data_IF_651424455048
#
_entry.id   IF_651424455048
#
_cell.length_a   1.000
_cell.length_b   1.000
_cell.length_c   1.000
_cell.angle_alpha   90.00
_cell.angle_beta   90.00
_cell.angle_gamma   90.00
#
_symmetry.space_group_name_H-M   'P 1'
#
loop_
_entity.id
_entity.type
_entity.pdbx_description
1 polymer ?
#
# COMPACT_ATOMS: atom_id res chain seq x y z
N UNK A 1 -17.53 9.43 -35.83
CA UNK A 1 -17.24 8.23 -34.55
C UNK A 1 -15.52 8.48 -34.09
N UNK A 2 -15.09 8.94 -32.88
CA UNK A 2 -14.07 8.79 -32.73
C UNK A 2 -14.01 7.99 -30.98
N UNK A 3 -12.66 6.70 -31.49
CA UNK A 3 -12.80 5.94 -30.38
C UNK A 3 -12.45 6.06 -28.89
N UNK A 4 -13.72 5.71 -27.92
CA UNK A 4 -13.57 5.92 -26.70
C UNK A 4 -12.41 5.21 -26.60
N UNK A 5 -11.58 6.54 -26.05
CA UNK A 5 -10.05 5.85 -24.77
C UNK A 5 -10.79 5.16 -23.88
N UNK A 6 -10.19 4.90 -23.01
CA UNK A 6 -10.45 3.85 -21.52
C UNK A 6 -10.45 4.87 -20.91
N UNK A 7 -11.57 5.45 -19.95
CA UNK A 7 -11.75 5.93 -19.09
C UNK A 7 -11.03 6.17 -17.83
N UNK A 8 -9.91 7.00 -17.94
CA UNK A 8 -8.29 7.20 -17.01
C UNK A 8 -8.87 7.27 -15.38
N UNK A 9 -8.50 6.31 -15.13
CA UNK A 9 -8.85 5.93 -13.45
C UNK A 9 -8.55 7.32 -12.33
N UNK A 10 -9.32 8.03 -12.14
CA UNK A 10 -8.69 8.75 -10.71
C UNK A 10 -8.09 9.24 -10.76
N UNK A 11 -8.01 10.72 -11.78
CA UNK A 11 -7.13 11.97 -11.87
C UNK A 11 -6.98 12.09 -10.20
N UNK A 12 -5.78 12.70 -9.22
CA UNK A 12 -5.17 13.76 -8.50
C UNK A 12 -5.74 15.00 -8.45
N UNK A 13 -6.94 15.83 -8.11
CA UNK A 13 -7.77 16.50 -8.51
C UNK A 13 -7.21 17.79 -7.54
N UNK A 14 -6.42 18.07 -6.16
CA UNK A 14 -6.09 18.40 -5.53
C UNK A 14 -5.16 18.27 -4.54
N UNK A 15 -3.90 18.63 -4.08
CA UNK A 15 -3.19 18.10 -3.00
C UNK A 15 -3.16 19.41 -2.26
N UNK A 16 -2.77 19.24 -1.14
CA UNK A 16 -2.35 19.86 -0.22
C UNK A 16 -1.46 19.52 1.02
N UNK A 17 -0.53 20.55 0.99
CA UNK A 17 0.35 20.15 2.08
C UNK A 17 0.51 20.87 3.52
N UNK A 18 1.54 20.23 4.45
CA UNK A 18 1.29 20.45 5.64
C UNK A 18 2.62 20.56 6.56
N UNK A 19 3.17 21.26 6.86
CA UNK A 19 4.81 21.47 7.52
C UNK A 19 3.85 20.86 8.98
N UNK A 20 4.95 19.77 9.46
CA UNK A 20 4.78 19.00 10.65
C UNK A 20 5.88 18.74 11.56
N UNK A 21 5.93 18.77 12.74
CA UNK A 21 6.99 18.57 13.91
C UNK A 21 6.76 16.92 14.67
N UNK A 22 5.92 16.15 14.31
CA UNK A 22 5.58 15.30 16.24
C UNK A 22 6.40 14.18 15.69
N UNK A 23 6.63 13.27 14.66
CA UNK A 23 7.23 12.07 14.58
C UNK A 23 8.94 11.74 14.28
N UNK A 24 9.85 13.11 15.04
CA UNK A 24 11.17 13.37 14.44
C UNK A 24 12.51 12.28 14.50
N UNK A 25 11.64 11.50 15.99
CA UNK A 25 12.83 11.18 16.99
C UNK A 25 13.22 9.41 15.98
N UNK A 26 12.21 8.62 15.66
CA UNK A 26 12.30 7.51 15.10
C UNK A 26 12.59 7.73 13.70
N UNK A 27 12.52 8.42 12.93
CA UNK A 27 12.75 8.97 11.48
C UNK A 27 14.09 9.15 11.90
N UNK A 28 14.44 9.97 12.72
CA UNK A 28 15.97 10.57 12.79
C UNK A 28 17.38 9.17 13.16
N UNK A 29 16.59 8.27 13.96
CA UNK A 29 17.65 7.35 14.50
C UNK A 29 18.18 6.49 13.35
N UNK A 30 16.26 6.14 12.33
CA UNK A 30 16.76 5.37 10.73
C UNK A 30 17.46 5.87 10.01
N UNK A 31 17.48 7.25 9.82
CA UNK A 31 18.26 7.93 8.83
C UNK A 31 20.16 7.94 9.49
N UNK A 32 20.01 8.21 10.64
CA UNK A 32 21.43 7.76 11.57
C UNK A 32 21.93 6.74 11.26
N UNK A 33 21.23 5.76 10.87
CA UNK A 33 21.59 4.12 11.06
C UNK A 33 22.26 4.00 9.32
N UNK A 34 21.27 4.42 8.42
CA UNK A 34 21.37 4.27 6.82
C UNK A 34 22.78 5.12 6.63
N UNK A 35 22.73 6.32 6.82
CA UNK A 35 23.87 7.04 7.11
C UNK A 35 25.47 6.65 7.10
N UNK A 36 25.14 5.71 8.38
CA UNK A 36 26.67 4.87 8.98
C UNK A 36 26.73 3.68 8.38
N UNK A 37 25.57 2.78 7.99
CA UNK A 37 25.85 1.99 7.15
C UNK A 37 26.68 2.13 5.56
N UNK A 38 26.44 3.21 5.59
CA UNK A 38 26.71 3.64 3.99
C UNK A 38 27.80 4.27 3.76
N UNK A 39 28.72 4.68 4.70
CA UNK A 39 29.73 4.64 5.36
C UNK A 39 30.00 6.54 5.35
N UNK A 40 28.85 7.25 5.47
CA UNK A 40 28.63 8.70 5.41
C UNK A 40 28.82 9.27 6.55
N UNK A 41 29.47 10.64 6.94
CA UNK A 41 29.75 11.35 7.76
C UNK A 41 28.20 12.20 8.04
N UNK A 42 27.62 12.43 9.51
CA UNK A 42 26.54 13.03 9.90
C UNK A 42 27.59 14.62 10.16
N UNK A 43 27.28 15.40 9.43
CA UNK A 43 26.96 16.86 9.24
C UNK A 43 25.47 17.01 9.55
N UNK A 44 25.09 17.21 10.78
CA UNK A 44 23.52 17.26 11.33
C UNK A 44 22.99 18.67 10.15
N UNK A 45 21.18 17.67 9.79
CA UNK A 45 20.42 18.52 9.22
C UNK A 45 20.17 19.61 9.36
N UNK A 46 21.17 20.64 8.49
CA UNK A 46 21.15 21.91 8.39
C UNK A 46 19.99 22.61 7.69
N UNK A 47 19.34 23.05 7.66
CA UNK A 47 18.08 23.80 7.18
C UNK A 47 19.14 24.64 6.13
N UNK A 48 18.37 25.09 5.19
CA UNK A 48 18.21 26.48 4.01
C UNK A 48 16.62 26.57 3.59
N UNK A 49 16.37 28.19 3.51
CA UNK A 49 16.28 29.35 4.14
C UNK A 49 15.59 29.78 4.93
N UNK A 50 16.18 30.96 5.90
CA UNK A 50 15.25 31.81 6.78
C UNK A 50 14.06 32.79 5.80
N UNK A 51 12.71 32.90 6.93
CA UNK A 51 12.01 33.85 7.23
C UNK A 51 12.34 34.60 8.71
N UNK A 52 12.28 35.98 8.90
CA UNK A 52 13.18 36.07 10.50
C UNK A 52 12.05 35.84 11.26
N UNK A 53 13.48 35.90 12.16
CA UNK A 53 13.57 35.00 13.75
C UNK A 53 12.83 36.25 14.46
N UNK A 54 12.16 35.49 15.03
CA UNK A 54 12.21 35.92 16.11
C UNK A 54 12.13 34.74 17.62
N UNK A 55 12.52 35.53 18.77
CA UNK A 55 13.28 34.52 19.61
C UNK A 55 12.49 33.39 20.47
N UNK A 56 12.80 32.60 20.71
CA UNK A 56 12.73 31.42 21.70
C UNK A 56 13.62 30.19 21.37
N UNK A 57 14.00 29.42 22.56
CA UNK A 57 15.29 28.71 22.72
C UNK A 57 14.83 27.06 22.01
N UNK A 58 14.85 26.70 20.69
CA UNK A 58 14.47 25.20 20.61
C UNK A 58 15.47 24.19 20.35
N UNK A 59 14.82 23.00 20.61
CA UNK A 59 16.06 21.58 20.47
C UNK A 59 16.63 21.89 19.15
N UNK A 60 17.56 20.87 18.69
CA UNK A 60 18.45 20.75 16.98
C UNK A 60 17.29 20.50 16.47
N UNK A 61 17.69 21.19 15.30
CA UNK A 61 17.01 21.17 14.13
C UNK A 61 16.47 19.89 13.43
N UNK A 62 15.04 19.58 13.41
CA UNK A 62 14.85 18.28 12.63
C UNK A 62 14.81 18.44 11.16
N UNK A 63 14.92 17.20 10.26
CA UNK A 63 14.74 17.47 8.91
C UNK A 63 13.51 18.05 8.42
N UNK A 64 13.55 19.20 7.62
CA UNK A 64 12.10 19.32 7.34
C UNK A 64 11.05 18.28 6.57
N UNK A 65 9.96 18.25 7.08
CA UNK A 65 9.34 17.50 6.63
C UNK A 65 8.19 18.19 5.81
N UNK A 66 7.20 17.27 5.27
CA UNK A 66 5.63 18.06 4.97
C UNK A 66 4.94 16.69 4.29
N UNK A 67 3.63 16.55 5.23
CA UNK A 67 2.68 15.80 4.80
C UNK A 67 1.88 16.47 3.51
N UNK A 68 1.80 15.18 2.54
CA UNK A 68 0.94 15.53 1.39
C UNK A 68 -0.28 15.27 1.41
N UNK A 69 -1.30 15.52 1.05
CA UNK A 69 -2.50 14.97 1.05
C UNK A 69 -3.18 15.27 -0.35
N UNK A 70 -3.13 14.02 -1.29
CA UNK A 70 -3.83 13.77 -2.31
C UNK A 70 -5.27 13.00 -2.24
N UNK A 71 -6.05 14.28 -3.30
CA UNK A 71 -7.10 13.60 -3.35
C UNK A 71 -7.61 13.62 -4.52
N UNK A 72 -8.21 12.90 -5.13
CA UNK A 72 -8.87 12.45 -6.42
C UNK A 72 -10.38 12.38 -6.01
N UNK A 73 -11.14 12.46 -6.97
CA UNK A 73 -12.28 12.87 -7.25
C UNK A 73 -12.87 11.86 -7.99
N UNK A 74 -14.70 11.51 -7.80
CA UNK A 74 -15.19 10.37 -9.01
C UNK A 74 -15.14 10.76 -10.04
N UNK A 75 -14.99 9.72 -11.45
CA UNK A 75 -14.70 9.68 -12.85
C UNK A 75 -16.02 10.31 -13.10
N UNK A 76 -15.30 12.03 -13.93
CA UNK A 76 -16.51 12.28 -14.40
C UNK A 76 -16.86 13.71 -13.46
N UNK A 77 -16.83 13.48 -12.36
CA UNK A 77 -17.18 14.62 -10.96
C UNK A 77 -16.56 16.19 -11.68
N UNK A 78 -17.11 17.13 -11.38
CA UNK A 78 -16.92 18.60 -11.41
C UNK A 78 -15.58 18.94 -10.97
N UNK A 79 -14.73 19.57 -11.08
CA UNK A 79 -13.38 20.40 -10.02
C UNK A 79 -14.52 21.03 -8.78
N UNK A 80 -13.76 20.93 -7.72
CA UNK A 80 -14.55 20.88 -6.26
C UNK A 80 -14.62 22.60 -6.26
N UNK A 81 -15.90 23.14 -5.76
CA UNK A 81 -16.29 24.48 -5.51
C UNK A 81 -15.06 25.01 -4.91
N UNK A 82 -15.01 26.23 -4.59
CA UNK A 82 -13.64 26.86 -4.12
C UNK A 82 -14.44 26.83 -2.54
N UNK A 83 -16.27 26.45 -1.88
CA UNK A 83 -16.20 26.25 -0.27
C UNK A 83 -15.92 25.07 -0.55
N UNK A 84 -15.88 24.12 -1.23
CA UNK A 84 -15.72 22.42 -0.95
C UNK A 84 -14.47 22.13 -0.50
N UNK A 85 -13.33 23.24 -1.32
CA UNK A 85 -11.75 23.39 -1.48
C UNK A 85 -11.87 23.81 -0.03
N UNK A 86 -11.74 24.61 0.19
CA UNK A 86 -11.89 24.98 2.12
C UNK A 86 -12.64 24.09 3.08
N UNK A 87 -13.75 23.57 2.86
CA UNK A 87 -13.85 22.76 3.68
C UNK A 87 -13.21 21.74 3.67
N UNK A 88 -12.60 21.14 2.50
CA UNK A 88 -11.45 20.01 2.72
C UNK A 88 -10.51 20.49 3.02
N UNK A 89 -9.94 21.60 3.10
CA UNK A 89 -8.33 22.34 3.42
C UNK A 89 -8.60 22.39 5.06
N UNK A 90 -9.93 23.05 5.54
CA UNK A 90 -10.41 22.86 6.94
C UNK A 90 -10.38 21.31 7.41
N UNK A 91 -10.63 20.40 6.97
CA UNK A 91 -10.63 18.87 7.74
C UNK A 91 -9.12 18.27 7.40
N UNK A 92 -8.40 18.72 6.78
CA UNK A 92 -6.94 18.43 7.01
C UNK A 92 -6.10 19.27 7.67
N UNK A 93 -6.12 20.39 7.93
CA UNK A 93 -5.50 21.44 8.49
C UNK A 93 -5.46 21.18 10.27
N UNK A 94 -4.69 21.26 11.18
CA UNK A 94 -4.00 21.63 12.33
C UNK A 94 -5.52 22.02 12.98
N UNK A 95 -5.97 21.94 14.24
CA UNK A 95 -6.91 22.80 14.69
C UNK A 95 -6.31 24.09 14.86
N UNK A 96 -5.66 24.09 15.50
CA UNK A 96 -4.99 25.20 15.95
C UNK A 96 -3.19 26.09 14.98
N UNK A 97 -3.30 25.59 13.95
CA UNK A 97 -2.33 25.81 12.84
C UNK A 97 -2.39 25.54 11.52
N UNK A 98 -3.76 26.35 11.41
CA UNK A 98 -4.75 25.98 10.20
C UNK A 98 -3.33 26.99 9.15
N UNK A 99 -2.70 27.83 9.21
CA UNK A 99 -2.02 28.73 8.14
C UNK A 99 -0.95 27.55 7.45
N UNK A 100 -0.39 26.12 8.24
CA UNK A 100 0.47 25.49 7.83
C UNK A 100 0.38 24.69 6.89
N UNK A 101 -1.00 24.62 6.39
CA UNK A 101 -2.10 24.05 5.27
C UNK A 101 -2.07 24.37 4.06
N UNK A 102 -1.42 24.52 3.27
CA UNK A 102 -1.28 25.12 1.46
C UNK A 102 -1.46 24.56 0.37
N UNK A 103 -2.13 24.98 -0.71
CA UNK A 103 -2.44 23.68 -1.81
C UNK A 103 -0.87 23.97 -2.91
N UNK A 104 0.12 24.62 -2.31
CA UNK A 104 1.81 24.70 -2.82
C UNK A 104 2.39 24.22 -1.94
N UNK A 105 3.14 23.17 -2.39
CA UNK A 105 4.86 22.75 -1.38
C UNK A 105 5.23 23.80 -0.80
N UNK A 106 5.77 23.61 0.54
CA UNK A 106 5.91 24.20 1.24
C UNK A 106 7.84 23.86 1.08
N UNK A 107 7.98 22.29 1.35
CA UNK A 107 9.43 22.18 0.30
C UNK A 107 10.04 22.43 -0.85
N UNK A 108 10.44 22.82 -1.18
CA UNK A 108 11.31 23.11 -2.49
C UNK A 108 11.87 22.09 -2.70
N UNK A 109 12.20 21.79 -5.07
CA UNK A 109 12.81 20.57 -5.13
C UNK A 109 14.12 21.06 -5.01
N UNK A 110 15.40 20.53 -4.53
CA UNK A 110 16.84 21.04 -4.85
C UNK A 110 17.09 21.52 -6.55
N UNK A 111 17.93 22.46 -6.62
CA UNK A 111 18.40 22.74 -7.53
C UNK A 111 19.48 21.11 -8.43
N UNK A 112 19.03 21.49 -10.23
CA UNK A 112 19.60 19.90 -10.33
C UNK A 112 21.26 20.21 -10.12
N UNK A 113 21.95 21.41 -9.73
CA UNK A 113 23.28 21.13 -9.66
C UNK A 113 23.61 20.90 -8.00
N UNK A 114 22.42 20.73 -7.61
CA UNK A 114 22.79 20.33 -5.54
C UNK A 114 22.55 18.47 -5.68
N UNK A 115 24.09 18.33 -5.52
CA UNK A 115 24.76 16.67 -4.78
C UNK A 115 24.44 16.38 -3.58
N UNK A 116 24.23 17.54 -2.72
CA UNK A 116 24.00 17.32 -1.24
C UNK A 116 22.72 17.41 -0.78
N UNK A 117 21.20 17.32 -1.50
CA UNK A 117 20.08 17.72 -0.63
C UNK A 117 19.71 16.86 -2.09
N UNK A 118 18.34 16.00 -1.50
CA UNK A 118 17.46 15.23 -2.02
C UNK A 118 16.11 15.51 -1.19
N UNK A 119 15.12 15.80 -2.26
CA UNK A 119 13.81 15.52 -2.10
C UNK A 119 13.14 13.86 -1.84
N UNK A 120 12.69 14.03 -0.95
CA UNK A 120 12.62 11.81 -0.88
C UNK A 120 10.79 12.03 -0.86
N UNK A 121 9.71 11.55 -1.79
CA UNK A 121 8.08 11.49 -1.49
C UNK A 121 8.14 10.22 -1.19
N UNK A 122 7.20 10.04 -0.04
CA UNK A 122 7.04 8.54 0.42
C UNK A 122 5.18 8.45 0.41
N UNK A 123 4.88 7.83 -0.09
CA UNK A 123 3.28 7.10 0.53
C UNK A 123 2.96 5.86 -0.04
N UNK A 124 1.77 5.35 -0.02
CA UNK A 124 1.22 4.04 0.32
C UNK A 124 1.51 3.68 -1.28
N UNK A 125 1.39 2.22 -1.37
CA UNK A 125 1.33 2.01 -2.56
C UNK A 125 0.00 1.94 -3.22
N UNK A 126 -0.20 2.10 -4.57
CA UNK A 126 -1.11 2.79 -5.03
C UNK A 126 -2.35 1.51 -5.18
N UNK A 127 -1.62 -0.02 -5.45
CA UNK A 127 -2.80 -0.86 -5.54
C UNK A 127 -3.77 -1.27 -4.70
N UNK A 128 -3.44 -0.57 -3.49
CA UNK A 128 -4.82 -0.35 -2.65
C UNK A 128 -5.04 0.58 -1.92
N UNK A 129 -6.48 1.06 -1.06
CA UNK A 129 -6.58 2.19 -0.77
C UNK A 129 -5.90 1.65 1.13
N UNK A 130 -5.41 2.73 1.78
CA UNK A 130 -5.36 2.45 3.05
C UNK A 130 -6.56 2.62 4.14
N UNK A 131 -6.52 2.36 5.06
CA UNK A 131 -7.19 2.41 6.46
C UNK A 131 -7.41 3.45 6.97
N UNK A 132 -6.26 4.45 6.66
CA UNK A 132 -6.70 5.96 6.38
C UNK A 132 -7.23 6.47 5.32
N UNK A 133 -7.30 6.08 4.28
CA UNK A 133 -8.09 6.73 2.90
C UNK A 133 -9.61 6.64 3.45
N UNK A 134 -9.70 5.09 4.08
CA UNK A 134 -11.26 4.54 4.16
C UNK A 134 -11.91 5.75 5.01
N UNK A 135 -11.43 6.42 6.17
CA UNK A 135 -12.12 6.55 7.28
C UNK A 135 -12.27 8.73 6.55
N UNK A 136 -10.88 8.58 5.96
CA UNK A 136 -10.71 10.50 5.51
C UNK A 136 -12.03 10.23 4.50
N UNK A 137 -12.16 9.09 3.47
CA UNK A 137 -13.43 9.47 2.45
C UNK A 137 -14.72 9.14 3.27
N UNK A 138 -14.84 8.73 4.27
CA UNK A 138 -16.28 8.45 5.17
C UNK A 138 -16.30 10.05 5.75
N UNK A 139 -15.03 10.59 6.05
CA UNK A 139 -15.49 11.81 6.72
C UNK A 139 -15.91 13.35 5.67
N UNK A 140 -15.12 12.79 4.44
CA UNK A 140 -14.90 13.60 3.56
C UNK A 140 -17.15 13.76 3.24
N UNK A 141 -17.08 12.36 3.09
CA UNK A 141 -18.78 12.47 2.75
C UNK A 141 -19.54 12.86 3.78
N UNK A 142 -19.54 12.71 4.83
CA UNK A 142 -20.09 13.04 6.24
C UNK A 142 -20.18 14.93 5.86
N UNK A 143 -19.26 15.24 5.92
CA UNK A 143 -19.15 17.00 5.58
C UNK A 143 -19.60 17.58 4.30
N UNK A 144 -20.30 16.23 3.58
CA UNK A 144 -21.01 17.02 2.31
C UNK A 144 -20.11 16.71 0.93
N UNK A 145 -18.95 16.93 1.30
CA UNK A 145 -17.98 16.24 0.14
C UNK A 145 -17.79 14.69 -0.45
N UNK A 146 -18.89 14.73 -1.13
CA UNK A 146 -19.36 13.30 -1.78
C UNK A 146 -18.95 13.10 -2.99
N UNK A 147 -18.28 13.67 -3.61
CA UNK A 147 -17.38 13.84 -5.06
C UNK A 147 -16.08 13.34 -4.20
N UNK A 148 -15.88 13.22 -3.62
CA UNK A 148 -14.18 12.96 -3.33
C UNK A 148 -14.24 11.39 -3.08
N UNK A 149 -13.53 10.77 -4.02
CA UNK A 149 -13.55 9.35 -4.27
C UNK A 149 -12.17 8.40 -3.37
N UNK A 150 -11.55 9.43 -3.51
CA UNK A 150 -9.80 8.94 -2.80
C UNK A 150 -9.41 9.89 -1.84
N UNK A 151 -8.40 9.77 -0.73
CA UNK A 151 -7.69 10.67 -0.12
C UNK A 151 -6.61 9.84 0.73
N UNK A 152 -5.88 10.15 -0.11
CA UNK A 152 -4.31 9.40 0.33
C UNK A 152 -3.17 10.73 1.67
N UNK A 153 -2.47 9.77 2.03
CA UNK A 153 -1.47 10.98 2.48
C UNK A 153 -0.01 10.26 2.40
N UNK A 154 1.07 11.14 1.75
CA UNK A 154 2.43 11.27 0.95
C UNK A 154 2.99 11.95 2.51
N UNK A 155 4.46 11.68 2.69
CA UNK A 155 5.53 12.10 3.35
C UNK A 155 6.43 12.42 2.61
N UNK A 156 7.14 13.88 2.51
CA UNK A 156 7.69 14.62 1.68
C UNK A 156 9.09 14.93 3.12
N UNK A 157 10.10 14.55 2.68
CA UNK A 157 11.50 14.92 3.29
C UNK A 157 12.68 15.72 2.68
N UNK A 158 12.73 16.45 3.30
CA UNK A 158 14.29 17.07 2.28
C UNK A 158 15.29 16.72 3.45
N UNK A 159 16.20 15.86 2.83
CA UNK A 159 17.58 15.62 2.99
C UNK A 159 19.03 16.46 2.57
N UNK A 160 19.14 16.56 3.58
CA UNK A 160 20.46 17.70 3.21
C UNK A 160 21.73 16.55 3.94
N UNK A 161 22.96 16.39 3.18
CA UNK A 161 24.28 15.54 4.22
C UNK A 161 25.69 16.53 3.49
N UNK A 162 26.44 16.10 4.34
CA UNK A 162 27.58 17.09 4.17
C UNK A 162 28.61 16.38 2.39
N UNK A 163 28.34 15.21 2.48
CA UNK A 163 28.56 14.07 1.44
C UNK A 163 28.02 14.65 0.46
N UNK A 164 28.38 14.31 -0.64
CA UNK A 164 27.62 14.32 -1.90
C UNK A 164 26.69 13.11 -2.03
N UNK A 165 25.63 13.03 -2.69
CA UNK A 165 24.35 11.85 -2.45
C UNK A 165 25.18 11.22 -3.35
N UNK A 166 25.33 10.08 -3.71
CA UNK A 166 25.49 8.75 -4.37
C UNK A 166 24.13 8.42 -4.40
N UNK A 167 24.65 7.26 -5.45
CA UNK A 167 23.10 6.24 -5.83
C UNK A 167 23.05 5.68 -5.04
N UNK A 168 23.96 4.97 -4.15
CA UNK A 168 24.17 4.03 -2.85
C UNK A 168 23.54 4.57 -1.79
N UNK A 169 23.91 5.69 -1.53
CA UNK A 169 23.57 6.56 -0.03
C UNK A 169 21.86 6.98 -1.11
N UNK A 170 21.65 7.26 -1.64
CA UNK A 170 19.75 7.98 -2.52
C UNK A 170 19.19 6.59 -1.77
N UNK A 171 19.23 5.08 -2.37
CA UNK A 171 19.03 3.77 -2.65
C UNK A 171 18.95 3.30 -0.44
N UNK A 172 20.00 3.73 0.14
CA UNK A 172 20.00 3.51 1.29
C UNK A 172 19.13 4.11 2.49
N UNK A 173 18.77 5.42 2.39
CA UNK A 173 18.22 6.71 2.87
C UNK A 173 16.62 6.58 2.46
N UNK A 174 16.38 6.12 1.16
CA UNK A 174 15.04 5.53 0.97
C UNK A 174 14.63 4.31 1.75
N UNK A 175 15.14 3.31 1.70
CA UNK A 175 14.92 1.95 1.90
C UNK A 175 14.48 2.43 3.41
N UNK A 176 15.34 2.92 3.68
CA UNK A 176 14.84 3.22 6.02
C UNK A 176 13.99 4.28 6.13
N UNK A 177 13.41 5.00 4.91
CA UNK A 177 12.04 5.86 5.25
C UNK A 177 10.98 5.36 4.73
N UNK A 178 10.89 4.54 4.11
CA UNK A 178 9.81 3.50 3.89
C UNK A 178 9.68 2.49 4.29
N UNK A 179 8.29 1.35 3.94
CA UNK A 179 8.23 -0.12 4.43
C UNK A 179 8.02 -0.32 3.09
N UNK A 180 9.03 -1.21 2.90
CA UNK A 180 8.99 -1.75 1.28
C UNK A 180 7.68 -2.57 1.16
N UNK A 181 6.94 -3.30 2.10
CA UNK A 181 5.81 -3.83 1.77
C UNK A 181 4.53 -2.71 1.66
N UNK A 182 4.31 -1.96 2.35
CA UNK A 182 3.33 -1.49 2.05
C UNK A 182 3.35 0.20 1.72
N UNK A 183 4.05 0.62 1.38
CA UNK A 183 4.95 2.18 0.79
C UNK A 183 5.42 1.77 -0.37
N UNK A 184 5.81 3.44 -1.26
CA UNK A 184 6.94 3.22 -2.34
C UNK A 184 7.12 4.64 -2.38
N UNK A 185 8.30 5.02 -3.02
CA UNK A 185 9.01 6.24 -3.47
C UNK A 185 8.12 6.57 -4.16
N UNK A 186 7.75 7.71 -4.55
CA UNK A 186 7.12 8.97 -5.74
C UNK A 186 8.25 9.52 -6.22
N UNK A 187 8.40 9.03 -7.59
CA UNK A 187 9.60 10.47 -7.97
C UNK A 187 9.23 11.09 -8.60
N UNK A 188 8.15 11.73 -9.19
CA UNK A 188 7.37 13.30 -9.24
C UNK A 188 6.08 13.00 -8.55
N UNK A 189 5.54 14.05 -8.13
CA UNK A 189 4.21 14.68 -8.10
C UNK A 189 3.49 13.68 -7.81
N UNK A 190 2.65 12.68 -7.25
CA UNK A 190 1.52 11.85 -8.15
C UNK A 190 0.17 12.93 -8.71
N UNK A 191 -0.02 12.11 -9.80
CA UNK A 191 -0.76 13.09 -10.69
C UNK A 191 -2.45 12.02 -11.39
N UNK A 192 -1.76 10.77 -10.54
CA UNK A 192 -2.99 9.83 -10.67
C UNK A 192 -2.79 8.69 -9.49
N UNK A 193 -4.14 8.49 -9.23
CA UNK A 193 -4.11 6.87 -8.17
C UNK A 193 -3.94 5.96 -9.15
N UNK A 194 -3.96 5.37 -10.44
CA UNK A 194 -3.84 4.68 -11.98
C UNK A 194 -2.58 4.24 -10.88
N UNK A 195 -2.87 2.74 -10.85
CA UNK A 195 -1.89 1.79 -10.53
C UNK A 195 -1.35 0.90 -11.93
N UNK A 196 -0.09 1.06 -12.33
CA UNK A 196 0.01 0.16 -13.47
C UNK A 196 -0.51 -1.32 -13.61
N UNK A 197 -1.38 -1.79 -12.57
CA UNK A 197 -2.22 -3.15 -12.04
C UNK A 197 -3.10 -3.51 -13.09
N UNK A 198 -2.96 -4.66 -14.06
CA UNK A 198 -3.29 -4.97 -14.50
C UNK A 198 -4.57 -4.66 -14.45
N UNK A 199 -5.71 -4.45 -15.70
CA UNK A 199 -7.06 -4.40 -15.43
C UNK A 199 -7.78 -5.58 -14.45
N UNK A 200 -8.90 -5.63 -13.78
CA UNK A 200 -9.00 -7.04 -13.47
C UNK A 200 -9.36 -8.09 -14.79
N UNK A 201 -8.72 -9.20 -14.83
CA UNK A 201 -8.97 -10.03 -15.87
C UNK A 201 -10.28 -10.62 -15.67
N UNK A 202 -11.01 -10.77 -17.05
CA UNK A 202 -12.05 -11.54 -16.65
C UNK A 202 -11.78 -12.88 -16.50
N UNK A 203 -12.80 -13.30 -15.95
CA UNK A 203 -13.43 -14.58 -14.99
C UNK A 203 -13.16 -15.72 -16.27
N UNK A 204 -12.18 -16.74 -16.63
CA UNK A 204 -11.36 -17.81 -17.00
C UNK A 204 -12.30 -19.27 -17.15
N UNK A 205 -12.69 -20.11 -18.21
CA UNK A 205 -12.85 -20.90 -17.99
C UNK A 205 -11.76 -21.98 -18.11
N UNK A 206 -11.69 -22.94 -17.66
CA UNK A 206 -10.50 -24.00 -17.72
C UNK A 206 -11.04 -25.25 -18.37
N UNK A 207 -10.29 -25.39 -19.23
CA UNK A 207 -10.88 -27.09 -20.42
C UNK A 207 -10.50 -28.18 -19.44
N UNK A 208 -11.15 -28.60 -18.67
CA UNK A 208 -10.96 -29.72 -17.67
C UNK A 208 -11.51 -30.70 -18.54
N UNK A 209 -12.56 -30.58 -19.06
CA UNK A 209 -13.56 -31.46 -19.58
C UNK A 209 -12.47 -32.16 -21.18
N UNK A 210 -11.71 -31.23 -21.68
CA UNK A 210 -11.19 -31.50 -22.88
C UNK A 210 -9.89 -31.97 -22.73
N UNK A 211 -8.96 -31.45 -21.63
CA UNK A 211 -8.08 -31.67 -21.23
C UNK A 211 -7.55 -32.69 -20.11
N UNK A 212 -8.59 -32.45 -19.15
CA UNK A 212 -8.60 -33.71 -18.09
C UNK A 212 -7.64 -32.88 -16.84
N UNK A 213 -7.22 -33.96 -16.15
CA UNK A 213 -6.36 -33.29 -14.79
C UNK A 213 -5.29 -32.87 -15.23
N UNK A 214 -4.28 -32.71 -16.12
CA UNK A 214 -3.22 -31.63 -16.75
C UNK A 214 -3.90 -29.94 -16.71
N UNK A 215 -5.10 -29.75 -16.98
CA UNK A 215 -5.80 -28.59 -16.65
C UNK A 215 -5.53 -28.24 -15.65
N UNK A 216 -6.00 -28.84 -14.54
CA UNK A 216 -5.96 -28.71 -13.48
C UNK A 216 -4.89 -28.10 -13.01
N UNK A 217 -3.21 -29.00 -13.09
CA UNK A 217 -1.98 -28.74 -12.70
C UNK A 217 -1.63 -27.83 -13.31
N UNK A 218 -2.11 -27.21 -14.38
CA UNK A 218 -1.08 -26.38 -14.83
C UNK A 218 -1.71 -25.04 -14.15
N UNK A 219 -3.18 -25.20 -14.08
CA UNK A 219 -3.99 -23.81 -13.14
C UNK A 219 -3.42 -23.36 -11.49
N UNK A 220 -3.01 -24.43 -10.90
CA UNK A 220 -2.36 -24.85 -9.65
C UNK A 220 -1.17 -24.48 -9.66
N UNK A 221 -0.14 -24.97 -10.35
CA UNK A 221 1.02 -24.26 -10.93
C UNK A 221 1.33 -22.60 -10.78
N UNK A 222 0.37 -22.17 -11.75
CA UNK A 222 0.02 -20.88 -11.95
C UNK A 222 -0.51 -19.88 -10.95
N UNK A 223 -1.07 -20.41 -10.72
CA UNK A 223 -2.03 -20.02 -9.27
C UNK A 223 -1.51 -19.78 -7.98
N UNK A 224 -0.76 -21.12 -8.01
CA UNK A 224 -0.20 -21.52 -6.68
C UNK A 224 -1.86 -21.90 -5.69
N UNK A 225 -2.60 -22.77 -6.01
CA UNK A 225 -3.52 -23.24 -5.53
C UNK A 225 -3.62 -24.12 -4.51
N UNK A 226 -2.01 -24.90 -4.51
CA UNK A 226 -1.85 -26.03 -3.41
C UNK A 226 -2.35 -27.46 -3.38
N UNK A 227 -3.07 -27.63 -4.44
CA UNK A 227 -3.72 -28.82 -4.67
C UNK A 227 -3.09 -29.90 -4.05
N UNK A 228 -3.09 -31.00 -3.70
CA UNK A 228 -2.11 -32.26 -3.60
C UNK A 228 -2.69 -33.20 -4.72
N UNK A 229 -2.41 -34.40 -4.65
CA UNK A 229 -2.75 -35.54 -5.47
C UNK A 229 -4.27 -35.67 -5.22
N UNK A 230 -4.78 -36.21 -4.52
CA UNK A 230 -5.94 -36.53 -3.91
C UNK A 230 -7.14 -35.20 -4.22
N UNK A 231 -6.76 -34.19 -4.24
CA UNK A 231 -7.54 -33.38 -4.34
C UNK A 231 -7.60 -32.83 -5.97
N UNK A 232 -6.24 -33.10 -6.96
CA UNK A 232 -6.68 -33.13 -8.51
C UNK A 232 -7.34 -33.96 -8.71
N UNK A 233 -7.13 -35.38 -8.43
CA UNK A 233 -7.98 -36.92 -8.63
C UNK A 233 -9.32 -36.17 -8.42
N UNK A 234 -9.77 -35.79 -7.33
CA UNK A 234 -11.39 -35.54 -6.66
C UNK A 234 -11.95 -34.21 -7.48
N UNK A 235 -11.56 -33.17 -7.68
CA UNK A 235 -12.06 -32.42 -8.23
C UNK A 235 -12.21 -32.56 -9.90
N UNK A 236 -10.54 -33.34 -10.31
CA UNK A 236 -11.18 -33.81 -11.85
C UNK A 236 -12.30 -34.26 -11.70
N UNK A 237 -12.58 -35.42 -11.11
CA UNK A 237 -13.38 -36.35 -10.98
C UNK A 237 -15.30 -36.12 -10.74
N UNK A 238 -15.45 -34.81 -10.17
CA UNK A 238 -16.23 -33.81 -9.68
C UNK A 238 -16.57 -33.01 -10.95
N UNK A 239 -15.53 -32.40 -11.56
CA UNK A 239 -16.52 -31.33 -12.93
C UNK A 239 -16.38 -32.17 -14.04
N UNK A 240 -15.88 -33.44 -14.05
CA UNK A 240 -15.85 -34.40 -15.38
C UNK A 240 -17.19 -35.21 -15.35
N UNK A 241 -17.26 -35.86 -14.14
CA UNK A 241 -18.17 -37.08 -13.87
C UNK A 241 -19.39 -36.82 -13.80
N UNK A 242 -19.37 -35.64 -12.75
CA UNK A 242 -20.19 -35.46 -11.83
C UNK A 242 -21.05 -34.14 -12.31
N UNK A 243 -20.26 -33.35 -12.67
CA UNK A 243 -21.39 -32.20 -13.12
C UNK A 243 -21.28 -31.64 -14.87
N UNK A 244 -20.12 -32.89 -15.77
CA UNK A 244 -20.17 -32.22 -16.67
C UNK A 244 -19.88 -31.09 -17.27
N UNK A 245 -18.85 -30.78 -17.02
CA UNK A 245 -18.55 -29.19 -17.21
C UNK A 245 -17.45 -28.70 -16.66
N UNK A 246 -16.63 -27.66 -17.58
CA UNK A 246 -15.23 -27.33 -17.11
C UNK A 246 -15.76 -26.05 -15.69
N UNK A 247 -14.55 -26.08 -14.95
CA UNK A 247 -14.69 -24.89 -13.63
C UNK A 247 -14.36 -23.85 -14.14
N UNK A 248 -14.37 -22.54 -13.59
CA UNK A 248 -14.01 -21.40 -13.95
C UNK A 248 -12.86 -20.93 -12.72
N UNK A 249 -11.54 -20.69 -13.38
CA UNK A 249 -10.74 -20.04 -12.15
C UNK A 249 -11.20 -19.65 -10.88
N UNK A 250 -12.16 -18.91 -11.24
CA UNK A 250 -12.42 -18.60 -9.25
C UNK A 250 -13.24 -19.68 -8.92
N UNK A 251 -13.70 -20.24 -9.31
CA UNK A 251 -14.59 -21.98 -8.81
C UNK A 251 -13.12 -23.05 -7.75
N UNK A 252 -12.01 -22.82 -8.84
CA UNK A 252 -11.12 -23.69 -8.49
C UNK A 252 -9.89 -22.60 -7.68
N UNK A 253 -10.31 -21.15 -7.28
CA UNK A 253 -9.76 -20.95 -6.27
C UNK A 253 -10.41 -20.70 -4.72
N UNK A 254 -11.83 -20.88 -5.34
CA UNK A 254 -12.92 -20.95 -3.84
C UNK A 254 -12.44 -22.14 -3.71
N UNK A 255 -11.71 -23.40 -3.94
CA UNK A 255 -12.08 -25.11 -3.70
C UNK A 255 -10.66 -25.14 -3.05
N UNK A 256 -9.57 -24.50 -3.50
CA UNK A 256 -8.21 -24.26 -3.14
C UNK A 256 -8.58 -23.71 -1.50
N UNK A 257 -9.26 -22.76 -1.23
CA UNK A 257 -9.35 -21.39 0.25
C UNK A 257 -9.80 -22.59 1.06
N UNK A 258 -11.05 -22.97 0.35
CA UNK A 258 -12.26 -23.62 1.20
C UNK A 258 -11.52 -24.84 1.86
N UNK A 259 -10.47 -25.65 0.99
CA UNK A 259 -10.09 -27.18 1.47
C UNK A 259 -9.10 -27.21 1.63
N UNK A 260 -7.79 -26.09 2.19
CA UNK A 260 -6.54 -25.52 2.40
C UNK A 260 -6.58 -26.22 3.70
N UNK A 261 -5.51 -26.59 4.24
CA UNK A 261 -4.90 -27.00 5.96
C UNK A 261 -5.70 -26.05 6.83
N UNK A 262 -5.84 -24.58 6.45
CA UNK A 262 -5.81 -23.61 7.80
C UNK A 262 -7.41 -23.40 7.47
N UNK A 263 -8.23 -23.58 6.88
CA UNK A 263 -9.80 -23.72 7.05
C UNK A 263 -10.38 -25.22 7.30
N UNK A 264 -10.12 -26.30 7.22
CA UNK A 264 -10.45 -27.65 7.11
C UNK A 264 -10.15 -28.17 8.29
N UNK A 265 -8.49 -27.46 9.15
CA UNK A 265 -7.99 -28.29 10.29
C UNK A 265 -8.06 -29.90 10.12
N UNK A 266 -7.40 -30.24 9.00
CA UNK A 266 -7.08 -31.83 8.51
C UNK A 266 -6.35 -32.37 9.56
N UNK A 267 -5.22 -31.82 10.18
CA UNK A 267 -4.54 -32.26 11.32
C UNK A 267 -5.52 -32.52 12.19
N UNK A 268 -5.98 -32.14 12.86
CA UNK A 268 -6.95 -31.66 14.09
C UNK A 268 -7.73 -32.84 13.93
N UNK A 269 -8.23 -32.84 12.56
CA UNK A 269 -9.51 -34.24 12.36
C UNK A 269 -8.62 -35.22 11.66
N UNK A 270 -7.86 -35.54 11.73
CA UNK A 270 -6.76 -36.68 11.12
C UNK A 270 -6.63 -37.54 12.43
N UNK A 271 -6.55 -39.22 11.73
CA UNK A 271 -6.22 -40.29 13.15
C UNK A 271 -4.64 -40.09 13.05
N UNK A 272 -4.24 -40.31 14.34
CA UNK A 272 -2.68 -40.30 14.44
C UNK A 272 -2.37 -41.43 14.78
N UNK A 273 -1.13 -41.82 14.64
CA UNK A 273 -0.62 -43.32 14.94
C UNK A 273 0.75 -42.50 15.63
N UNK A 274 1.13 -42.89 16.89
CA UNK A 274 2.30 -42.77 17.81
C UNK A 274 2.70 -43.52 18.37
N UNK A 275 4.18 -44.16 17.47
CA UNK A 275 5.25 -44.84 17.75
C UNK A 275 4.60 -46.25 17.89
N UNK A 276 3.77 -46.48 16.28
CA UNK A 276 3.34 -47.52 15.96
C UNK A 276 1.62 -47.81 16.78
N UNK A 277 0.86 -47.07 17.74
CA UNK A 277 0.11 -47.40 18.28
C UNK A 277 -1.37 -46.27 17.65
N UNK A 278 -2.20 -46.94 17.40
CA UNK A 278 -3.34 -45.71 16.59
C UNK A 278 -3.76 -45.10 17.73
N UNK A 279 -3.96 -44.26 17.87
CA UNK A 279 -5.38 -43.30 18.90
C UNK A 279 -6.49 -43.22 18.55
N UNK A 280 -7.01 -43.52 19.49
CA UNK A 280 -8.92 -44.10 19.62
C UNK A 280 -9.65 -42.21 18.94
N UNK A 281 -9.13 -41.49 19.35
CA UNK A 281 -8.98 -40.24 19.27
C UNK A 281 -8.34 -38.92 18.43
N UNK A 282 -9.14 -37.91 17.71
CA UNK A 282 -8.87 -36.75 17.41
C UNK A 282 -8.09 -35.90 17.93
N UNK A 283 -7.63 -34.93 17.59
CA UNK A 283 -7.00 -33.73 18.44
C UNK A 283 -8.38 -33.10 19.15
N UNK A 284 -9.47 -32.62 17.75
CA UNK A 284 -10.57 -32.39 18.14
C UNK A 284 -11.36 -32.89 19.13
N UNK A 285 -11.52 -34.28 19.39
CA UNK A 285 -12.06 -34.75 20.38
C UNK A 285 -11.56 -34.82 21.75
N UNK A 286 -10.46 -35.05 21.69
CA UNK A 286 -9.85 -34.85 22.52
C UNK A 286 -9.66 -33.35 23.51
N UNK A 287 -9.51 -32.06 22.67
CA UNK A 287 -10.36 -30.55 22.84
C UNK A 287 -11.98 -31.00 23.48
N UNK A 288 -12.77 -31.35 22.83
CA UNK A 288 -13.74 -31.57 23.22
C UNK A 288 -14.55 -31.89 24.36
N UNK A 289 -13.72 -32.64 24.81
CA UNK A 289 -14.10 -33.60 25.62
C UNK A 289 -13.67 -33.44 27.01
N UNK A 290 -12.62 -32.10 26.88
CA UNK A 290 -12.52 -31.52 27.90
C UNK A 290 -13.03 -30.02 28.55
N UNK A 291 -13.73 -29.32 27.65
CA UNK A 291 -14.81 -28.46 27.93
C UNK A 291 -16.14 -29.41 28.78
#
# INVERSE_FOLDING_TARGET
>A
MCPRAPIDSAMVSLRLYKTGTADEKRDEAKLATALRVAGASLATLKQAPRAPQSRCSTPPPSTPRERCYMVALEDGAPALSAGDASKLRWLVAETFEQDKTSCSPGLAAPAASDAHTMLLEVGPRLTFATAWSSNAVAICQSAGLRSVARVEMSRRYLISTAEPLTPALRAAVSAALHDRMTEQVYPEPLQSFSSEAPAAAATRTIPLMAEGRAALERLDKEMGLGFDEADLDYYTNLFVDKLGRDPTDVECFDMAQSNSEHSRHWFFGGKMVLCGGDKTQTLFKMLQERV
#
